data_IF_343883896589
#
_entry.id   IF_343883896589
#
_cell.length_a   1.000
_cell.length_b   1.000
_cell.length_c   1.000
_cell.angle_alpha   90.00
_cell.angle_beta   90.00
_cell.angle_gamma   90.00
#
_symmetry.space_group_name_H-M   'P 1'
#
loop_
_entity.id
_entity.type
_entity.pdbx_description
1 polymer ?
#
# COMPACT_ATOMS: atom_id res chain seq x y z
N UNK A 1 -15.97 16.83 15.30
CA UNK A 1 -15.86 16.18 13.98
C UNK A 1 -15.15 14.89 15.13
N UNK A 2 -15.15 14.12 16.54
CA UNK A 2 -15.30 12.62 16.23
C UNK A 2 -16.43 12.01 15.95
N UNK A 3 -17.72 13.18 15.72
CA UNK A 3 -19.09 12.04 15.64
C UNK A 3 -18.87 11.68 14.33
N UNK A 4 -17.82 12.28 13.16
CA UNK A 4 -17.97 11.80 11.44
C UNK A 4 -17.45 10.61 11.55
N UNK A 5 -16.46 10.13 12.69
CA UNK A 5 -16.15 8.58 12.68
C UNK A 5 -16.88 8.33 13.50
N UNK A 6 -17.79 7.98 14.05
CA UNK A 6 -19.22 7.47 14.31
C UNK A 6 -19.87 6.87 13.29
N UNK A 7 -20.47 7.87 12.42
CA UNK A 7 -21.17 7.81 11.79
C UNK A 7 -20.13 7.29 10.14
N UNK A 8 -19.26 6.76 10.62
CA UNK A 8 -18.21 5.80 9.24
C UNK A 8 -18.85 4.83 9.06
N UNK A 9 -19.31 4.11 7.89
CA UNK A 9 -19.64 2.94 7.83
C UNK A 9 -18.28 1.72 7.56
N UNK A 10 -17.76 1.60 9.18
CA UNK A 10 -16.98 0.55 9.24
C UNK A 10 -16.97 -0.76 8.71
N UNK A 11 -18.69 -1.73 9.23
CA UNK A 11 -19.07 -2.31 8.18
C UNK A 11 -18.25 -2.73 7.00
N UNK A 12 -18.46 -1.91 5.99
CA UNK A 12 -18.56 -1.33 4.69
C UNK A 12 -16.85 -1.57 4.73
N UNK A 13 -16.55 -0.83 5.24
CA UNK A 13 -15.05 -0.89 4.76
C UNK A 13 -14.01 -2.45 5.43
N UNK A 14 -14.94 -3.21 6.12
CA UNK A 14 -13.74 -3.93 7.15
C UNK A 14 -14.75 -5.35 6.10
N UNK A 15 -15.88 -5.31 5.62
CA UNK A 15 -16.07 -6.09 4.30
C UNK A 15 -15.51 -5.48 2.97
N UNK A 16 -15.01 -4.96 2.74
CA UNK A 16 -14.12 -4.36 1.28
C UNK A 16 -12.60 -5.06 1.80
N UNK A 17 -12.00 -4.61 2.97
CA UNK A 17 -10.64 -5.10 3.61
C UNK A 17 -10.50 -6.80 3.47
N UNK A 18 -11.99 -7.41 4.37
CA UNK A 18 -12.07 -8.96 4.24
C UNK A 18 -12.15 -9.61 2.99
N UNK A 19 -12.83 -8.90 2.08
CA UNK A 19 -13.50 -9.58 0.94
C UNK A 19 -12.30 -10.26 -0.17
N UNK A 20 -11.00 -10.19 0.35
CA UNK A 20 -9.72 -10.76 -0.21
C UNK A 20 -9.45 -10.21 -1.81
N UNK A 21 -10.22 -9.48 -2.03
CA UNK A 21 -9.56 -8.47 -3.23
C UNK A 21 -9.40 -7.23 -3.74
N UNK A 22 -9.18 -6.74 -2.89
CA UNK A 22 -9.34 -4.91 -2.30
C UNK A 22 -9.24 -4.72 -3.83
N UNK A 23 -9.86 -3.24 -4.15
CA UNK A 23 -9.87 -2.43 -5.26
C UNK A 23 -8.51 -1.98 -5.32
N UNK A 24 -7.94 -1.49 -6.93
CA UNK A 24 -6.56 -1.65 -7.24
C UNK A 24 -6.48 -0.19 -5.92
N UNK A 25 -7.03 1.08 -6.24
CA UNK A 25 -6.82 2.41 -5.69
C UNK A 25 -6.32 1.89 -3.95
N UNK A 26 -7.16 0.91 -3.22
CA UNK A 26 -7.00 0.84 -1.96
C UNK A 26 -6.13 0.19 -1.78
N UNK A 27 -5.27 -0.83 -2.47
CA UNK A 27 -4.27 -1.61 -1.88
C UNK A 27 -3.01 -0.53 -2.24
N UNK A 28 -2.92 0.72 -3.01
CA UNK A 28 -2.40 1.23 -3.27
C UNK A 28 -2.18 2.39 -1.69
N UNK A 29 -3.32 2.51 -1.61
CA UNK A 29 -3.71 3.95 -0.19
C UNK A 29 -3.08 3.18 0.87
N UNK A 30 -3.49 2.04 1.03
CA UNK A 30 -2.63 1.07 2.29
C UNK A 30 -1.68 0.61 2.38
N UNK A 31 -1.05 0.58 1.63
CA UNK A 31 0.99 0.40 1.05
C UNK A 31 1.49 1.75 1.30
N UNK A 32 1.01 2.97 1.04
CA UNK A 32 1.34 4.11 1.39
C UNK A 32 0.76 4.60 2.61
N UNK A 33 -0.35 4.24 3.50
CA UNK A 33 -0.40 4.59 4.61
C UNK A 33 0.25 3.37 5.51
N UNK A 34 0.75 2.41 5.27
CA UNK A 34 1.60 1.86 5.77
C UNK A 34 2.88 2.36 5.98
N UNK A 35 3.94 2.52 4.78
CA UNK A 35 5.27 3.38 4.79
C UNK A 35 5.19 5.17 6.00
N UNK A 36 3.63 5.54 5.79
CA UNK A 36 3.24 7.02 6.48
C UNK A 36 3.70 6.42 7.67
N UNK A 37 3.19 5.31 8.54
CA UNK A 37 2.91 4.70 9.50
C UNK A 37 3.82 4.78 10.21
N UNK A 38 4.89 3.62 9.70
CA UNK A 38 6.18 3.57 9.50
C UNK A 38 6.87 4.77 10.11
N UNK A 39 6.97 5.70 9.13
CA UNK A 39 7.64 7.23 9.32
C UNK A 39 7.11 7.78 10.45
N UNK A 40 5.86 7.51 10.50
CA UNK A 40 5.63 8.86 11.94
C UNK A 40 6.01 8.20 13.43
N UNK A 41 5.94 6.54 13.26
CA UNK A 41 6.27 5.86 14.16
C UNK A 41 7.79 6.13 14.89
N UNK A 42 8.69 6.06 13.53
CA UNK A 42 10.45 6.38 13.63
C UNK A 42 10.21 7.90 14.26
N UNK A 43 9.75 8.62 13.48
CA UNK A 43 9.38 9.98 14.06
C UNK A 43 9.14 10.50 15.77
N UNK A 44 8.02 9.83 15.92
CA UNK A 44 7.82 10.01 17.53
C UNK A 44 8.43 9.17 18.39
N UNK A 45 9.28 8.40 17.50
CA UNK A 45 10.67 7.99 18.81
C UNK A 45 11.85 8.29 18.61
N UNK A 46 11.77 9.46 18.51
CA UNK A 46 12.76 10.67 18.34
C UNK A 46 14.35 10.29 17.42
N UNK A 47 13.89 9.54 16.87
CA UNK A 47 15.05 8.60 15.23
C UNK A 47 15.15 10.29 15.02
N UNK A 48 16.74 10.06 14.51
CA UNK A 48 17.45 11.16 13.86
C UNK A 48 16.46 11.37 12.10
N UNK A 49 16.63 12.77 11.89
CA UNK A 49 16.10 12.85 10.62
C UNK A 49 16.59 11.96 9.52
N UNK A 50 16.11 11.22 8.23
CA UNK A 50 16.72 10.32 7.25
C UNK A 50 17.26 11.40 6.49
N UNK A 51 18.69 10.74 6.12
CA UNK A 51 19.56 11.37 5.13
C UNK A 51 18.42 11.60 4.01
N UNK A 52 19.09 12.59 3.38
CA UNK A 52 17.97 12.79 1.94
C UNK A 52 18.43 11.20 1.10
N UNK A 53 19.21 10.75 0.71
CA UNK A 53 19.45 9.32 0.56
C UNK A 53 18.44 8.12 0.85
N UNK A 54 18.59 8.18 1.92
CA UNK A 54 17.50 7.27 2.80
C UNK A 54 16.09 7.47 2.21
N UNK A 55 15.67 8.95 2.39
CA UNK A 55 14.37 9.14 2.07
C UNK A 55 14.11 8.87 0.60
N UNK A 56 15.14 9.11 -0.39
CA UNK A 56 14.98 8.40 -1.84
C UNK A 56 15.09 6.85 -1.64
N UNK A 57 15.46 6.40 -1.19
CA UNK A 57 15.23 5.20 -1.15
C UNK A 57 14.36 4.56 -0.54
N UNK A 58 13.75 4.86 0.60
CA UNK A 58 12.10 4.78 0.50
C UNK A 58 11.11 5.02 -0.16
N UNK A 59 11.50 6.44 -0.93
CA UNK A 59 10.07 6.79 -2.16
C UNK A 59 10.88 5.82 -3.44
N UNK A 60 11.48 5.43 -4.20
CA UNK A 60 11.95 4.71 -4.76
C UNK A 60 11.40 2.91 -4.51
N UNK A 61 11.00 2.73 -3.55
CA UNK A 61 11.23 1.43 -2.60
C UNK A 61 9.31 1.41 -3.04
N UNK A 62 8.68 2.62 -2.78
CA UNK A 62 6.78 2.78 -2.54
C UNK A 62 6.78 2.61 -4.04
N UNK A 63 7.38 3.53 -4.64
CA UNK A 63 7.33 3.80 -6.11
C UNK A 63 7.21 2.59 -6.90
N UNK A 64 8.13 1.74 -6.70
CA UNK A 64 8.32 0.40 -7.45
C UNK A 64 7.07 -0.30 -6.85
N UNK A 65 6.75 -1.10 -5.30
CA UNK A 65 5.58 -1.56 -4.93
C UNK A 65 4.36 -1.31 -5.20
N UNK A 66 4.26 0.17 -5.52
CA UNK A 66 2.86 0.47 -6.38
C UNK A 66 3.13 0.49 -7.37
N UNK A 67 4.15 0.14 -8.38
CA UNK A 67 4.38 0.07 -9.97
C UNK A 67 4.18 -1.44 -9.70
N UNK A 68 4.61 -2.44 -8.99
CA UNK A 68 4.29 -4.05 -8.87
C UNK A 68 2.96 -4.15 -8.78
N UNK A 69 2.42 -3.46 -7.79
CA UNK A 69 0.84 -3.72 -7.40
C UNK A 69 -0.26 -3.09 -8.92
N UNK A 70 -0.09 -1.79 -9.84
CA UNK A 70 -0.53 -1.79 -10.57
C UNK A 70 -0.50 -2.72 -12.06
N UNK A 71 0.45 -2.75 -12.14
CA UNK A 71 0.99 -4.28 -12.85
C UNK A 71 0.96 -5.64 -12.61
N UNK A 72 -0.14 -5.87 -11.72
CA UNK A 72 -0.09 -7.02 -11.34
C UNK A 72 -0.75 -8.06 -11.64
N UNK A 73 -1.98 -7.88 -12.58
CA UNK A 73 -2.72 -8.25 -13.23
C UNK A 73 -1.92 -8.70 -14.66
N UNK A 74 -0.95 -8.02 -15.16
CA UNK A 74 -0.48 -8.16 -16.38
C UNK A 74 1.11 -9.06 -16.35
N UNK A 75 1.29 -9.17 -15.32
CA UNK A 75 2.11 -9.91 -14.62
C UNK A 75 2.13 -11.38 -14.48
N UNK A 76 0.66 -11.69 -14.15
CA UNK A 76 -0.03 -12.29 -13.64
C UNK A 76 -0.46 -13.58 -15.05
N UNK A 77 -1.17 -12.67 -15.87
CA UNK A 77 -1.91 -12.82 -17.42
C UNK A 77 0.29 -13.62 -17.96
N UNK A 78 0.80 -12.17 -18.02
CA UNK A 78 2.51 -12.85 -18.39
C UNK A 78 2.62 -14.40 -17.82
N UNK A 79 2.71 -14.72 -16.98
CA UNK A 79 3.37 -15.94 -16.18
C UNK A 79 2.14 -17.01 -16.35
N UNK A 80 0.85 -16.65 -16.53
CA UNK A 80 0.15 -17.77 -17.17
C UNK A 80 0.23 -18.09 -18.43
N UNK A 81 0.89 -17.27 -19.15
CA UNK A 81 0.91 -17.91 -20.50
C UNK A 81 2.23 -18.23 -20.96
N UNK A 82 3.17 -18.02 -20.12
CA UNK A 82 4.58 -19.01 -20.13
C UNK A 82 4.50 -20.01 -19.34
N UNK A 83 3.39 -20.56 -18.90
CA UNK A 83 3.27 -21.71 -18.23
C UNK A 83 1.88 -22.44 -18.87
N UNK A 84 1.46 -22.14 -19.69
CA UNK A 84 0.33 -22.69 -20.15
C UNK A 84 0.80 -22.90 -21.93
N UNK A 85 1.66 -22.35 -22.28
CA UNK A 85 2.94 -22.59 -23.66
C UNK A 85 3.32 -23.33 -23.60
N UNK A 86 3.49 -24.06 -22.79
CA UNK A 86 4.68 -25.40 -22.54
C UNK A 86 4.22 -26.58 -22.33
#
# INVERSE_FOLDING_TARGET
MLEYLYLARWDQAYDVLAAGNPPMFLRLLLLNALFLGLYAVRRASGARAMSSGGALLVQLAVLAANLLLLYQSQVQDYLRSLTIGS
#
